data_IF_723148045100
#
_entry.id   IF_723148045100
#
_cell.length_a   1.000
_cell.length_b   1.000
_cell.length_c   1.000
_cell.angle_alpha   90.00
_cell.angle_beta   90.00
_cell.angle_gamma   90.00
#
_symmetry.space_group_name_H-M   'P 1'
#
loop_
_entity.id
_entity.type
_entity.pdbx_description
1 polymer ?
#
# COMPACT_ATOMS: atom_id res chain seq x y z
N UNK A 1 -25.40 -2.33 -20.62
CA UNK A 1 -25.51 -2.61 -19.30
C UNK A 1 -24.24 -3.05 -18.76
N UNK A 2 -23.28 -2.22 -17.98
CA UNK A 2 -22.13 -2.88 -17.13
C UNK A 2 -23.08 -3.60 -15.87
N UNK A 3 -22.85 -4.99 -15.86
CA UNK A 3 -22.95 -5.65 -14.64
C UNK A 3 -22.63 -4.78 -13.24
N UNK A 4 -23.35 -4.43 -12.33
CA UNK A 4 -22.76 -4.01 -11.20
C UNK A 4 -22.07 -5.29 -10.50
N UNK A 5 -20.50 -4.63 -10.13
CA UNK A 5 -19.34 -5.65 -9.75
C UNK A 5 -20.49 -5.90 -8.19
N UNK A 6 -20.78 -7.02 -7.84
CA UNK A 6 -20.94 -7.34 -6.32
C UNK A 6 -20.19 -7.66 -5.73
N UNK A 7 -19.82 -6.43 -5.23
CA UNK A 7 -18.55 -6.69 -4.00
C UNK A 7 -18.63 -7.09 -2.93
N UNK A 8 -18.26 -7.16 -2.29
CA UNK A 8 -18.26 -7.87 -0.83
C UNK A 8 -18.81 -7.02 0.38
N UNK A 9 -20.00 -7.73 1.09
CA UNK A 9 -20.37 -6.26 1.55
C UNK A 9 -19.20 -5.24 2.79
N UNK A 10 -18.20 -5.43 2.88
CA UNK A 10 -17.18 -4.22 3.25
C UNK A 10 -16.92 -3.81 2.16
N UNK A 11 -16.84 -3.88 0.58
CA UNK A 11 -16.47 -2.89 0.10
C UNK A 11 -15.44 -3.64 -1.22
N UNK A 12 -14.85 -4.73 -0.55
CA UNK A 12 -13.30 -5.22 -0.88
C UNK A 12 -14.02 -6.25 -2.29
N UNK A 13 -13.51 -6.05 -3.48
CA UNK A 13 -13.12 -7.34 -4.96
C UNK A 13 -13.02 -8.56 -4.24
N UNK A 14 -13.57 -9.22 -5.07
CA UNK A 14 -13.40 -10.65 -5.02
C UNK A 14 -12.32 -11.65 -5.90
N UNK A 15 -11.98 -12.77 -6.10
CA UNK A 15 -10.72 -12.75 -6.87
C UNK A 15 -11.11 -12.40 -8.33
N UNK A 16 -12.74 -13.19 -8.76
CA UNK A 16 -12.59 -12.85 -9.86
C UNK A 16 -12.80 -11.40 -10.73
N UNK A 17 -13.05 -10.78 -9.94
CA UNK A 17 -13.48 -9.22 -9.97
C UNK A 17 -11.71 -8.29 -11.18
N UNK A 18 -10.78 -9.02 -10.09
CA UNK A 18 -9.75 -8.44 -10.61
C UNK A 18 -9.11 -9.05 -12.28
N UNK A 19 -8.90 -7.67 -12.91
CA UNK A 19 -8.34 -7.79 -14.33
C UNK A 19 -6.67 -7.85 -13.92
N UNK A 20 -6.10 -8.82 -15.00
CA UNK A 20 -4.73 -8.38 -15.34
C UNK A 20 -4.48 -7.26 -16.29
N UNK A 21 -3.87 -6.45 -16.34
CA UNK A 21 -3.50 -5.34 -16.49
C UNK A 21 -3.87 -3.73 -16.04
N UNK A 22 -5.05 -4.36 -15.57
CA UNK A 22 -5.88 -3.08 -14.96
C UNK A 22 -5.09 -1.86 -13.81
N UNK A 23 -5.41 -0.65 -14.34
CA UNK A 23 -5.26 -0.07 -12.84
C UNK A 23 -5.91 0.58 -12.35
N UNK A 24 -5.83 0.68 -11.40
CA UNK A 24 -6.59 1.22 -10.52
C UNK A 24 -5.81 2.38 -9.40
N UNK A 25 -6.53 3.62 -9.55
CA UNK A 25 -6.07 5.14 -9.21
C UNK A 25 -7.05 4.89 -7.82
N UNK A 26 -6.35 5.30 -6.87
CA UNK A 26 -7.36 5.05 -5.34
C UNK A 26 -7.43 6.37 -4.67
N UNK A 27 -9.08 6.49 -4.43
CA UNK A 27 -9.66 7.72 -3.80
C UNK A 27 -8.88 8.33 -2.65
N UNK A 28 -8.56 8.07 -1.63
CA UNK A 28 -7.94 8.19 -0.46
C UNK A 28 -6.44 8.70 -0.91
N UNK A 29 -6.13 9.55 -0.37
CA UNK A 29 -4.78 10.43 -0.64
C UNK A 29 -4.44 11.28 0.51
N UNK A 30 -3.29 11.03 1.66
CA UNK A 30 -3.18 11.36 2.41
C UNK A 30 -1.71 11.94 3.09
N UNK A 31 -2.19 13.25 3.56
CA UNK A 31 -0.79 14.09 3.94
C UNK A 31 0.29 13.51 5.53
N UNK A 32 1.32 13.47 5.20
CA UNK A 32 1.98 12.60 6.27
C UNK A 32 2.45 13.89 7.37
N UNK A 33 2.41 13.60 8.56
CA UNK A 33 3.05 14.54 9.57
C UNK A 33 3.94 13.53 10.57
N UNK A 34 4.49 14.84 11.24
CA UNK A 34 6.10 14.47 11.84
C UNK A 34 5.21 13.60 13.13
N UNK A 35 3.85 13.54 13.46
CA UNK A 35 3.31 12.66 14.32
C UNK A 35 3.11 10.96 14.02
N UNK A 36 3.17 11.13 12.66
CA UNK A 36 3.04 9.68 12.08
C UNK A 36 4.10 9.17 11.97
N UNK A 37 5.58 9.98 12.10
CA UNK A 37 6.91 9.53 12.21
C UNK A 37 7.16 8.86 13.35
N UNK A 38 7.10 10.13 14.28
CA UNK A 38 6.71 9.46 15.79
C UNK A 38 6.74 8.44 16.51
N UNK A 39 5.21 8.26 15.59
CA UNK A 39 4.33 7.22 16.48
C UNK A 39 5.16 5.53 15.91
N UNK A 40 5.07 5.66 14.01
CA UNK A 40 5.53 4.71 13.90
C UNK A 40 6.60 4.32 14.43
N UNK A 41 8.32 4.84 14.77
CA UNK A 41 8.93 5.09 14.94
C UNK A 41 9.38 4.45 16.43
N UNK A 42 8.27 5.11 17.00
CA UNK A 42 8.04 4.33 18.12
C UNK A 42 7.64 2.76 18.46
N UNK A 43 6.81 3.03 18.03
CA UNK A 43 6.16 1.53 17.80
C UNK A 43 6.82 0.07 17.22
N UNK A 44 7.68 1.02 16.65
CA UNK A 44 8.73 -0.23 15.55
C UNK A 44 10.07 -0.45 16.76
N UNK A 45 10.10 -0.03 17.42
CA UNK A 45 11.62 0.05 18.26
C UNK A 45 12.53 0.88 17.65
N UNK A 46 12.47 1.59 16.56
CA UNK A 46 13.59 2.11 15.52
C UNK A 46 13.97 3.40 16.38
N UNK A 47 15.27 3.79 16.91
CA UNK A 47 15.94 4.80 17.46
C UNK A 47 16.21 5.72 16.88
N UNK A 48 16.55 5.48 15.40
CA UNK A 48 16.87 5.93 14.29
C UNK A 48 16.82 7.68 14.23
N UNK A 49 17.66 8.76 14.61
CA UNK A 49 17.71 10.16 14.97
C UNK A 49 17.08 10.89 13.67
N UNK A 50 17.71 10.29 12.51
CA UNK A 50 16.67 10.67 11.01
C UNK A 50 15.48 10.67 11.28
N UNK A 51 14.31 9.85 11.93
CA UNK A 51 13.06 10.19 11.49
C UNK A 51 12.59 11.04 12.91
N UNK A 52 13.16 10.96 13.88
CA UNK A 52 12.63 11.69 15.07
C UNK A 52 13.76 12.56 15.55
N UNK A 53 14.45 13.42 15.40
CA UNK A 53 15.48 14.18 15.57
C UNK A 53 15.45 14.98 14.80
N UNK A 54 15.19 16.56 14.66
CA UNK A 54 15.08 17.65 13.77
C UNK A 54 16.38 18.19 13.73
N UNK A 55 16.84 18.19 15.24
CA UNK A 55 18.28 18.65 15.00
C UNK A 55 19.30 18.46 14.78
N UNK A 56 19.55 16.77 14.91
CA UNK A 56 20.18 16.12 14.05
C UNK A 56 20.40 16.28 12.28
N UNK A 57 18.61 16.34 12.12
CA UNK A 57 19.02 15.76 10.35
C UNK A 57 19.07 17.41 10.01
N UNK A 58 18.67 18.87 11.19
CA UNK A 58 19.76 20.09 10.16
C UNK A 58 20.99 20.16 9.98
N UNK A 59 21.63 19.82 11.45
CA UNK A 59 23.11 19.86 11.51
C UNK A 59 23.88 18.58 10.38
N UNK A 60 23.61 17.40 10.66
CA UNK A 60 24.14 15.70 10.48
C UNK A 60 23.47 15.21 9.09
N UNK A 61 22.52 15.64 8.50
CA UNK A 61 22.36 14.84 7.42
C UNK A 61 22.34 15.97 6.19
N UNK A 62 21.97 15.21 5.03
CA UNK A 62 21.75 16.10 3.82
C UNK A 62 20.49 16.73 3.29
N UNK A 63 19.60 16.49 4.15
CA UNK A 63 17.67 15.91 4.39
C UNK A 63 17.60 17.31 4.46
N UNK A 64 18.31 17.99 5.93
CA UNK A 64 17.93 19.46 6.68
C UNK A 64 16.42 18.90 7.39
N UNK A 65 15.68 18.26 7.69
CA UNK A 65 14.52 17.97 8.16
C UNK A 65 14.32 15.96 8.25
N UNK A 66 13.43 16.08 9.25
CA UNK A 66 13.42 14.17 9.59
C UNK A 66 12.88 14.09 8.16
N UNK A 67 13.30 12.64 7.90
CA UNK A 67 12.65 11.91 7.12
C UNK A 67 11.87 10.83 7.49
N UNK A 68 10.77 10.69 6.62
CA UNK A 68 9.64 9.55 6.61
C UNK A 68 9.86 8.52 6.92
N UNK A 69 9.79 7.60 7.52
CA UNK A 69 10.29 6.41 7.52
C UNK A 69 9.59 5.34 7.12
N UNK A 70 10.43 4.84 5.97
CA UNK A 70 10.20 4.08 4.31
C UNK A 70 9.25 3.17 5.24
N UNK A 71 9.38 2.23 5.61
CA UNK A 71 8.38 0.98 6.38
C UNK A 71 6.99 1.67 6.47
N UNK A 72 6.66 2.56 7.17
CA UNK A 72 5.22 3.67 7.62
C UNK A 72 5.26 4.06 6.06
N UNK A 73 6.00 4.53 5.44
CA UNK A 73 5.66 4.99 3.89
C UNK A 73 5.09 3.67 2.82
N UNK A 74 5.47 2.68 3.26
CA UNK A 74 5.17 0.91 2.33
C UNK A 74 4.00 1.08 3.11
N UNK A 75 4.00 1.00 4.56
CA UNK A 75 2.29 0.15 5.10
C UNK A 75 1.36 1.22 4.76
N UNK A 76 1.51 2.70 4.81
CA UNK A 76 0.95 3.73 4.23
C UNK A 76 -0.08 3.12 2.92
N UNK A 77 0.93 3.36 2.04
CA UNK A 77 0.75 3.00 0.33
C UNK A 77 -0.51 1.39 0.18
N UNK A 78 -0.02 0.52 0.99
CA UNK A 78 -0.91 -0.33 1.28
C UNK A 78 -2.06 -0.42 1.67
N UNK A 79 -2.02 0.62 2.83
CA UNK A 79 -2.98 0.70 3.55
C UNK A 79 -4.38 1.10 2.80
N UNK A 80 -3.59 2.52 2.07
CA UNK A 80 -5.00 3.54 0.85
C UNK A 80 -4.91 2.19 0.22
N UNK A 81 -4.68 1.63 -0.72
CA UNK A 81 -5.38 0.57 -1.62
C UNK A 81 -6.53 -0.62 -1.04
N UNK A 82 -6.07 -1.17 0.10
CA UNK A 82 -7.16 -1.95 0.91
C UNK A 82 -8.81 -1.30 1.04
N UNK A 83 -8.79 0.51 1.34
CA UNK A 83 -10.09 0.62 1.56
C UNK A 83 -10.88 0.36 -0.12
N UNK A 84 -10.18 0.95 -0.84
CA UNK A 84 -10.76 0.43 -2.42
C UNK A 84 -10.81 -0.73 -3.30
N UNK A 85 -9.64 -1.89 -2.69
CA UNK A 85 -10.28 -3.03 -3.18
C UNK A 85 -10.43 -4.13 -2.71
N UNK A 86 -9.66 -4.50 -1.38
CA UNK A 86 -9.64 -5.74 -0.78
C UNK A 86 -9.94 -5.70 0.39
N UNK A 87 -10.55 -4.65 1.54
CA UNK A 87 -11.22 -4.84 2.49
C UNK A 87 -12.40 -5.73 2.32
N UNK A 88 -11.99 -6.59 3.77
CA UNK A 88 -12.77 -7.84 4.03
C UNK A 88 -12.85 -9.56 2.53
N UNK A 89 -11.97 -8.80 1.76
CA UNK A 89 -11.81 -10.18 0.89
C UNK A 89 -9.66 -10.78 1.09
N UNK A 90 -9.27 -10.12 1.39
CA UNK A 90 -8.22 -10.55 2.01
C UNK A 90 -7.68 -11.47 2.85
N UNK A 91 -7.20 -13.03 2.89
CA UNK A 91 -7.10 -14.04 3.53
C UNK A 91 -5.60 -13.50 4.40
N UNK A 92 -4.24 -13.13 3.24
CA UNK A 92 -3.31 -12.94 3.91
C UNK A 92 -2.59 -12.27 2.91
N UNK A 93 -1.45 -11.86 3.54
CA UNK A 93 -0.27 -11.12 2.46
C UNK A 93 0.71 -12.01 2.58
N UNK A 94 1.19 -12.95 0.96
CA UNK A 94 1.72 -13.96 1.21
C UNK A 94 3.14 -13.12 0.99
N UNK A 95 3.51 -11.93 0.95
CA UNK A 95 4.46 -11.97 0.67
C UNK A 95 4.78 -10.41 -0.79
N UNK A 96 6.07 -9.78 0.04
CA UNK A 96 6.26 -8.50 -1.15
C UNK A 96 8.09 -8.63 -1.46
N UNK A 97 8.27 -8.44 -2.84
CA UNK A 97 9.32 -7.69 -3.65
C UNK A 97 9.40 -6.70 -4.00
N UNK A 98 10.73 -6.64 -5.04
CA UNK A 98 11.04 -5.50 -5.43
C UNK A 98 10.66 -4.13 -4.78
N UNK A 99 10.61 -4.28 -3.45
CA UNK A 99 10.25 -2.57 -2.37
C UNK A 99 11.55 -1.95 -2.80
N UNK A 100 11.17 -0.57 -2.96
CA UNK A 100 12.07 0.65 -3.49
C UNK A 100 11.62 1.72 -3.05
N UNK A 101 12.16 2.97 -2.72
CA UNK A 101 11.89 4.14 -2.23
C UNK A 101 12.82 5.05 -3.05
N UNK A 102 12.97 5.81 -4.06
CA UNK A 102 13.68 6.09 -5.29
C UNK A 102 13.41 7.52 -4.26
N UNK A 103 12.65 8.40 -4.05
CA UNK A 103 12.62 10.13 -3.70
C UNK A 103 12.00 9.67 -2.24
N UNK A 104 12.25 10.86 -1.19
CA UNK A 104 12.34 11.21 -0.08
C UNK A 104 10.93 11.10 0.15
N UNK A 105 10.45 11.14 1.25
CA UNK A 105 9.22 11.42 1.77
C UNK A 105 9.20 12.61 3.19
N UNK A 106 8.86 13.74 3.37
CA UNK A 106 8.74 14.61 4.33
C UNK A 106 7.10 14.46 4.68
N UNK A 107 7.86 15.32 6.10
CA UNK A 107 6.49 16.27 6.90
C UNK A 107 5.57 16.71 5.51
N UNK A 108 4.54 17.08 5.48
CA UNK A 108 3.27 17.87 4.93
C UNK A 108 3.46 17.31 3.01
N UNK A 109 3.78 16.43 3.06
CA UNK A 109 4.06 15.62 1.64
C UNK A 109 2.71 15.09 1.53
N UNK A 110 1.89 15.13 0.37
CA UNK A 110 0.76 14.28 0.49
C UNK A 110 1.25 12.89 -0.39
N UNK A 111 0.30 12.01 -0.20
CA UNK A 111 0.95 10.88 -1.16
C UNK A 111 -0.76 10.40 -1.96
N UNK A 112 -0.39 9.67 -3.02
CA UNK A 112 -1.48 9.52 -3.86
C UNK A 112 -1.00 7.93 -4.22
N UNK A 113 -1.77 6.81 -4.89
CA UNK A 113 -1.21 5.62 -4.77
C UNK A 113 -2.48 4.71 -5.89
N UNK A 114 -1.47 4.00 -6.84
CA UNK A 114 -2.03 3.07 -8.06
C UNK A 114 -1.75 1.55 -7.42
N UNK A 115 -2.50 1.18 -7.80
CA UNK A 115 -2.14 -0.45 -7.99
C UNK A 115 -2.40 -1.06 -9.10
N UNK A 116 -1.65 -1.44 -9.71
CA UNK A 116 -1.76 -2.42 -11.07
C UNK A 116 -2.01 -4.24 -10.99
N UNK A 117 -2.78 -4.81 -11.40
CA UNK A 117 -2.56 -6.37 -11.05
C UNK A 117 -1.99 -6.74 -12.27
N UNK A 118 -0.87 -7.20 -11.37
CA UNK A 118 0.05 -8.10 -12.30
C UNK A 118 0.10 -9.55 -13.05
N UNK A 119 -0.04 -10.27 -12.25
CA UNK A 119 -1.41 -11.63 -12.41
C UNK A 119 -2.16 -11.93 -11.37
N UNK A 120 -3.04 -13.02 -11.88
CA UNK A 120 -3.64 -13.76 -10.87
C UNK A 120 -3.50 -15.27 -11.19
N UNK A 121 -3.79 -15.97 -10.35
CA UNK A 121 -3.98 -17.71 -10.27
C UNK A 121 -4.83 -17.84 -9.34
N UNK A 122 -5.32 -18.99 -9.56
CA UNK A 122 -6.47 -19.93 -8.47
C UNK A 122 -5.25 -20.57 -7.75
N UNK A 123 -5.72 -21.14 -6.26
CA UNK A 123 -4.80 -21.28 -5.22
C UNK A 123 -5.39 -23.18 -5.36
N UNK A 124 -3.75 -23.57 -5.17
CA UNK A 124 -3.86 -25.01 -5.51
C UNK A 124 -4.46 -25.47 -3.92
N UNK A 125 -4.34 -25.05 -2.66
CA UNK A 125 -4.69 -25.66 -1.27
C UNK A 125 -5.94 -25.26 -0.83
N UNK A 126 -6.19 -24.53 -1.23
CA UNK A 126 -7.94 -23.84 -0.57
C UNK A 126 -9.15 -23.26 -2.09
N UNK A 127 -9.84 -24.05 -2.83
CA UNK A 127 -10.80 -23.73 -3.84
C UNK A 127 -11.30 -22.76 -4.15
N UNK A 128 -11.48 -22.06 -2.37
CA UNK A 128 -12.19 -20.87 -2.55
C UNK A 128 -11.47 -19.83 -2.60
N UNK A 129 -10.10 -19.87 -3.23
CA UNK A 129 -9.44 -18.41 -3.05
C UNK A 129 -8.44 -18.57 -4.18
N UNK A 130 -7.75 -17.40 -4.43
CA UNK A 130 -6.88 -17.50 -5.47
C UNK A 130 -6.06 -16.18 -5.15
N UNK A 131 -5.15 -16.28 -5.77
CA UNK A 131 -3.61 -15.85 -5.47
C UNK A 131 -3.50 -14.53 -6.53
N UNK A 132 -3.52 -12.97 -6.14
CA UNK A 132 -3.54 -12.10 -7.06
C UNK A 132 -2.03 -11.34 -6.91
N UNK A 133 -1.51 -11.06 -7.56
CA UNK A 133 -0.34 -10.06 -7.78
C UNK A 133 -0.33 -8.65 -7.88
N UNK A 134 0.03 -7.28 -7.37
CA UNK A 134 -0.22 -6.24 -7.51
C UNK A 134 1.13 -5.37 -7.50
N UNK A 135 1.36 -4.58 -8.82
CA UNK A 135 2.12 -3.85 -8.44
C UNK A 135 1.60 -2.47 -7.81
N UNK A 136 2.00 -2.35 -6.24
CA UNK A 136 1.80 -0.79 -5.93
C UNK A 136 2.51 0.08 -5.69
N UNK A 137 2.16 1.50 -6.21
CA UNK A 137 2.81 3.06 -6.71
C UNK A 137 2.25 3.76 -5.28
N UNK A 138 3.25 4.58 -4.64
CA UNK A 138 2.47 5.60 -4.49
C UNK A 138 3.84 6.81 -4.45
N UNK A 139 2.86 8.05 -5.15
CA UNK A 139 3.25 9.41 -5.91
C UNK A 139 3.10 10.36 -4.37
N UNK A 140 3.59 11.20 -4.66
CA UNK A 140 3.52 12.61 -4.15
C UNK A 140 3.03 13.62 -4.93
N UNK A 141 2.73 14.90 -3.97
CA UNK A 141 2.02 15.59 -4.75
C UNK A 141 2.72 16.55 -5.97
N UNK A 142 4.19 16.30 -6.40
CA UNK A 142 4.75 16.53 -7.93
C UNK A 142 5.06 15.51 -8.66
N UNK A 143 4.35 14.28 -8.12
CA UNK A 143 4.20 13.07 -9.36
C UNK A 143 5.47 12.20 -8.91
N UNK A 144 6.44 12.49 -8.07
CA UNK A 144 7.76 11.80 -8.05
C UNK A 144 7.02 10.35 -6.95
N UNK A 145 7.97 9.63 -7.61
CA UNK A 145 7.73 8.25 -6.60
C UNK A 145 8.43 8.34 -5.70
N UNK A 146 7.23 7.98 -4.52
CA UNK A 146 8.15 7.65 -3.06
C UNK A 146 8.22 6.01 -2.45
N UNK A 147 7.77 5.28 -2.92
CA UNK A 147 7.12 4.01 -2.77
C UNK A 147 6.71 2.92 -3.62
N UNK A 148 7.21 2.12 -4.22
CA UNK A 148 6.56 1.12 -4.60
C UNK A 148 6.96 -0.65 -4.25
N UNK A 149 6.11 -1.56 -4.91
CA UNK A 149 6.42 -2.92 -4.45
C UNK A 149 5.68 -3.99 -5.56
N UNK A 150 6.04 -4.71 -5.45
CA UNK A 150 5.38 -6.09 -5.80
C UNK A 150 4.67 -6.82 -4.84
N UNK A 151 3.60 -6.98 -4.60
CA UNK A 151 2.93 -7.83 -3.50
C UNK A 151 1.89 -9.21 -3.88
N UNK A 152 1.90 -10.25 -3.55
CA UNK A 152 0.92 -11.21 -3.18
C UNK A 152 0.03 -11.69 -2.63
N UNK A 153 -1.33 -11.22 -2.75
CA UNK A 153 -2.25 -10.93 -1.75
C UNK A 153 -3.14 -12.46 -1.96
N UNK A 154 -3.40 -12.98 -0.92
CA UNK A 154 -4.46 -14.61 -1.01
C UNK A 154 -5.50 -13.85 -1.12
N UNK A 155 -6.60 -14.16 -1.93
CA UNK A 155 -8.22 -13.17 -1.76
C UNK A 155 -9.14 -14.30 -1.92
N UNK A 156 -9.77 -14.02 -1.09
CA UNK A 156 -11.58 -15.05 -1.36
C UNK A 156 -12.13 -14.65 -2.46
N UNK A 157 -12.62 -15.86 -3.18
CA UNK A 157 -13.48 -16.40 -4.13
C UNK A 157 -14.92 -15.85 -4.16
N UNK A 158 -15.98 -15.18 -4.75
CA UNK A 158 -17.38 -15.79 -4.68
C UNK A 158 -17.66 -16.41 -4.21
N UNK A 159 -18.93 -16.21 -3.27
CA UNK A 159 -19.28 -17.37 -2.64
C UNK A 159 -20.62 -17.98 -3.61
N UNK A 160 -20.37 -19.19 -4.04
CA UNK A 160 -21.19 -19.32 -5.09
C UNK A 160 -22.35 -19.42 -4.35
N UNK A 161 -23.98 -18.69 -4.99
CA UNK A 161 -25.22 -18.58 -4.96
C UNK A 161 -25.88 -20.05 -4.54
N UNK A 162 -26.52 -20.24 -2.98
CA UNK A 162 -26.85 -20.89 -2.23
C UNK A 162 -28.32 -21.65 -3.05
#
# INVERSE_FOLDING_TARGET
MQATEQRHKRGGLYFEDFEVGKTYEHRYTRTVTQMDNMLFSNMTLNPQPLHIDREFCEKETEWGQPLMNSLFTLGLMIGIQVSDMTVGTTIANLGMTDVKFPNPLFENDTIHCETIVVSKRESKSRPNAGIVEFHHKAFKQDGKLVAECHRQAFIIKRPKAA
#
